data_IF_912083712910
#
_entry.id   IF_912083712910
#
_cell.length_a   1.000
_cell.length_b   1.000
_cell.length_c   1.000
_cell.angle_alpha   90.00
_cell.angle_beta   90.00
_cell.angle_gamma   90.00
#
_symmetry.space_group_name_H-M   'P 1'
#
loop_
_entity.id
_entity.type
_entity.pdbx_description
1 polymer ?
#
# COMPACT_ATOMS: atom_id res chain seq x y z
N UNK A 1 12.27 -15.91 -14.37
CA UNK A 1 11.16 -16.57 -13.88
C UNK A 1 9.88 -14.71 -14.31
N UNK A 2 8.71 -14.44 -14.68
CA UNK A 2 8.18 -13.53 -14.88
C UNK A 2 6.71 -13.52 -14.61
N UNK A 3 6.59 -12.45 -13.67
CA UNK A 3 5.40 -12.32 -13.29
C UNK A 3 4.60 -12.29 -14.39
N UNK A 4 2.88 -12.84 -13.38
CA UNK A 4 1.60 -12.95 -14.94
C UNK A 4 1.61 -11.22 -14.69
N UNK A 5 0.12 -11.28 -16.05
CA UNK A 5 -0.09 -10.08 -15.75
C UNK A 5 -1.38 -9.68 -15.22
N UNK A 6 -1.56 -8.35 -14.51
CA UNK A 6 -2.76 -8.24 -13.77
C UNK A 6 -3.96 -8.05 -14.87
N UNK A 7 -4.96 -8.29 -13.88
CA UNK A 7 -6.51 -8.44 -14.62
C UNK A 7 -7.40 -7.59 -13.30
N UNK A 8 -8.31 -7.25 -14.24
CA UNK A 8 -9.17 -6.74 -13.48
C UNK A 8 -10.02 -8.11 -12.41
N UNK A 9 -10.11 -7.62 -11.37
CA UNK A 9 -10.29 -7.94 -10.09
C UNK A 9 -9.31 -8.56 -9.18
N UNK A 10 -7.81 -8.53 -9.71
CA UNK A 10 -6.93 -8.98 -8.85
C UNK A 10 -6.68 -8.58 -8.02
N UNK A 11 -5.76 -8.49 -6.45
CA UNK A 11 -5.70 -7.69 -5.41
C UNK A 11 -4.27 -7.46 -5.77
N UNK A 12 -3.72 -5.96 -4.92
CA UNK A 12 -2.59 -5.18 -4.79
C UNK A 12 -2.56 -4.83 -3.59
N UNK A 13 -1.45 -5.77 -2.98
CA UNK A 13 -0.87 -5.48 -1.56
C UNK A 13 -0.14 -4.59 -1.38
N UNK A 14 -0.50 -3.37 -1.00
CA UNK A 14 0.51 -2.18 -0.31
C UNK A 14 1.49 -2.36 0.72
N UNK A 15 2.34 -2.37 0.56
CA UNK A 15 3.32 -2.69 1.88
C UNK A 15 4.80 -1.17 1.88
N UNK A 16 5.14 -1.22 3.31
CA UNK A 16 6.11 0.03 3.76
C UNK A 16 7.42 -0.02 4.23
N UNK A 17 7.86 -0.74 2.98
CA UNK A 17 9.68 -1.55 3.70
C UNK A 17 10.22 -0.47 3.94
N UNK A 18 9.98 1.12 3.59
CA UNK A 18 11.10 2.01 3.96
C UNK A 18 10.61 3.14 4.72
N UNK A 19 9.43 3.74 4.35
CA UNK A 19 8.57 4.76 5.27
C UNK A 19 7.55 4.09 5.63
N UNK A 20 6.87 4.57 6.57
CA UNK A 20 5.86 4.03 6.92
C UNK A 20 4.45 4.50 6.73
N UNK A 21 3.27 4.37 6.21
CA UNK A 21 2.13 4.67 5.55
C UNK A 21 1.79 6.02 6.38
N UNK A 22 1.74 6.11 7.80
CA UNK A 22 1.46 6.96 8.49
C UNK A 22 1.71 8.47 8.34
N UNK A 23 2.97 8.34 7.08
CA UNK A 23 3.34 10.30 6.32
C UNK A 23 2.12 10.68 5.85
N UNK A 24 1.39 9.67 5.01
CA UNK A 24 0.63 9.70 4.52
C UNK A 24 -0.43 10.56 4.78
N UNK A 25 -1.46 12.19 4.24
CA UNK A 25 -2.62 12.20 4.61
C UNK A 25 -3.28 12.14 4.05
N UNK A 26 -4.82 11.37 5.13
CA UNK A 26 -5.81 11.06 4.68
C UNK A 26 -6.76 10.71 3.37
N UNK A 27 -6.36 12.15 2.84
CA UNK A 27 -6.91 12.80 1.23
C UNK A 27 -6.10 12.32 0.56
N UNK A 28 -5.00 12.15 -0.01
CA UNK A 28 -3.90 11.31 -0.54
C UNK A 28 -3.84 10.07 -0.19
N UNK A 29 -4.24 9.40 0.41
CA UNK A 29 -4.35 7.50 0.66
C UNK A 29 -5.75 7.93 0.32
N UNK A 30 -6.94 8.56 0.21
CA UNK A 30 -7.65 8.14 -0.62
C UNK A 30 -7.82 8.26 -2.03
N UNK A 31 -7.12 9.25 -2.48
CA UNK A 31 -7.16 9.64 -4.08
C UNK A 31 -6.38 8.11 -4.57
N UNK A 32 -5.56 8.22 -3.91
CA UNK A 32 -4.80 7.28 -4.23
C UNK A 32 -5.53 5.27 -4.54
N UNK A 33 -6.21 5.28 -3.30
CA UNK A 33 -6.69 4.02 -3.03
C UNK A 33 -8.19 3.74 -3.98
N UNK A 34 -8.96 5.20 -4.54
CA UNK A 34 -9.68 5.37 -5.38
C UNK A 34 -9.37 4.87 -6.66
N UNK A 35 -8.44 5.73 -7.52
CA UNK A 35 -7.44 5.31 -8.88
C UNK A 35 -7.25 3.60 -8.87
N UNK A 36 -6.47 3.27 -7.96
CA UNK A 36 -6.29 2.05 -8.42
C UNK A 36 -7.81 1.04 -8.63
N UNK A 37 -8.77 1.36 -7.19
CA UNK A 37 -10.09 0.24 -7.16
C UNK A 37 -10.66 0.97 -8.99
N UNK A 38 -10.41 2.39 -9.08
CA UNK A 38 -10.78 2.37 -10.74
C UNK A 38 -10.69 1.40 -11.67
N UNK A 39 -9.31 1.09 -11.79
CA UNK A 39 -9.05 0.29 -12.74
C UNK A 39 -9.72 -1.29 -12.42
N UNK A 40 -10.32 -1.25 -11.22
CA UNK A 40 -10.58 -2.56 -11.14
C UNK A 40 -9.98 -3.28 -10.24
N UNK A 41 -9.17 -2.89 -9.50
CA UNK A 41 -8.09 -3.65 -8.49
C UNK A 41 -8.89 -3.65 -6.89
N UNK A 42 -8.44 -4.80 -6.27
CA UNK A 42 -8.58 -4.42 -4.84
C UNK A 42 -7.41 -4.26 -4.44
N UNK A 43 -7.36 -2.98 -3.81
CA UNK A 43 -6.41 -2.72 -2.48
C UNK A 43 -6.58 -2.87 -1.34
N UNK A 44 -5.35 -3.64 -0.85
CA UNK A 44 -5.15 -4.15 0.78
C UNK A 44 -4.02 -3.29 1.23
N UNK A 45 -3.44 -3.54 2.30
CA UNK A 45 -2.37 -2.52 3.56
C UNK A 45 -1.81 -3.88 4.03
N UNK A 46 -0.16 -3.97 4.32
CA UNK A 46 0.31 -4.88 5.32
C UNK A 46 -0.03 -4.68 6.68
N UNK A 47 -0.33 -5.58 7.88
CA UNK A 47 -0.33 -5.61 8.87
C UNK A 47 -0.01 -4.18 9.45
N UNK A 48 1.41 -4.22 9.42
CA UNK A 48 2.43 -3.27 9.83
C UNK A 48 2.15 -1.75 8.81
N UNK A 49 1.65 -1.94 7.66
CA UNK A 49 2.16 -0.64 6.79
C UNK A 49 1.74 0.77 7.67
N UNK A 50 0.98 0.95 8.63
CA UNK A 50 0.54 2.22 9.43
C UNK A 50 1.90 2.49 10.18
N UNK A 51 2.38 1.10 10.66
CA UNK A 51 3.48 1.18 12.13
C UNK A 51 4.61 1.94 12.12
N UNK A 52 5.23 3.01 13.15
CA UNK A 52 6.31 3.87 12.82
C UNK A 52 6.89 3.89 13.61
N UNK A 53 8.21 3.62 13.82
CA UNK A 53 9.62 4.67 14.86
C UNK A 53 9.48 5.85 15.05
N UNK A 54 10.88 6.24 15.67
CA UNK A 54 11.37 7.97 15.71
C UNK A 54 12.02 8.20 13.96
N UNK A 55 12.04 7.35 13.35
CA UNK A 55 12.47 7.65 12.14
C UNK A 55 11.59 7.46 10.79
N UNK A 56 10.14 7.23 11.31
CA UNK A 56 9.13 6.91 10.67
C UNK A 56 9.13 5.35 9.24
N UNK A 57 9.79 4.81 10.00
CA UNK A 57 10.28 3.50 9.64
C UNK A 57 9.29 2.66 10.19
N UNK A 58 9.45 1.01 10.05
CA UNK A 58 9.32 0.15 10.73
C UNK A 58 10.25 -0.63 11.33
N UNK A 59 10.15 -1.62 12.02
CA UNK A 59 11.24 -2.48 12.83
C UNK A 59 11.15 -3.57 11.26
N UNK A 60 12.92 -4.31 10.80
CA UNK A 60 12.66 -5.44 10.29
C UNK A 60 12.38 -6.65 11.13
N UNK A 61 11.78 -6.76 11.80
CA UNK A 61 11.10 -7.93 12.41
C UNK A 61 9.89 -8.13 12.27
#
# INVERSE_FOLDING_TARGET
MLAERLKRGDEIRVIAPSRSMAIIKGEQLRIAQERLNQLGFTVTYGKNAEEHDEFFSTSIE
#
